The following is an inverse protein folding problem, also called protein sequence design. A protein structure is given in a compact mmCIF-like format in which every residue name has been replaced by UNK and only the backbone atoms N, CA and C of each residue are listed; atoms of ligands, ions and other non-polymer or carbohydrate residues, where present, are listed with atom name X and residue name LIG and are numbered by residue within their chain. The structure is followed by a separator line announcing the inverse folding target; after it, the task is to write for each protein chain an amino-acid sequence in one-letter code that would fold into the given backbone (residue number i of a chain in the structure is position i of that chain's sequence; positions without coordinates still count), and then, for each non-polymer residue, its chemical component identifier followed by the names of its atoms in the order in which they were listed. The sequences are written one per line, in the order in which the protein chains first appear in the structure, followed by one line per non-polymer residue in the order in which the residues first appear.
data_IF_361841722356
#
_entry.id   IF_361841722356
#
_cell.length_a   1.000
_cell.length_b   1.000
_cell.length_c   1.000
_cell.angle_alpha   90.00
_cell.angle_beta   90.00
_cell.angle_gamma   90.00
#
_symmetry.space_group_name_H-M   'P 1'
#
loop_
_entity.id
_entity.type
_entity.pdbx_description
1 polymer ?
#
# COMPACT_ATOMS: atom_id res chain seq x y z
N UNK A 1 -2.41 14.96 26.74
CA UNK A 1 -1.79 13.73 25.81
C UNK A 1 -0.01 13.80 25.81
N UNK A 2 0.37 12.95 25.69
CA UNK A 2 2.06 12.94 25.20
C UNK A 2 2.28 13.63 24.32
N UNK A 3 3.53 13.63 24.28
CA UNK A 3 4.06 14.79 23.22
C UNK A 3 4.78 12.97 21.93
N UNK A 4 4.51 13.46 20.81
CA UNK A 4 4.87 12.67 19.73
C UNK A 4 5.59 12.32 18.87
N UNK A 5 6.12 13.74 19.08
CA UNK A 5 7.92 14.24 18.15
C UNK A 5 9.12 13.00 18.54
N UNK A 6 8.97 12.62 17.48
CA UNK A 6 10.13 11.97 17.76
C UNK A 6 11.11 11.85 15.97
N UNK A 7 12.30 11.23 15.86
CA UNK A 7 13.21 11.37 14.96
C UNK A 7 12.67 9.82 14.15
N UNK A 8 12.54 10.02 13.03
CA UNK A 8 12.42 8.82 11.63
C UNK A 8 13.37 7.82 12.20
N UNK A 9 14.58 8.02 12.68
CA UNK A 9 15.21 6.62 13.31
C UNK A 9 15.06 6.04 14.13
N UNK A 10 13.88 6.98 15.47
CA UNK A 10 13.62 6.46 16.13
C UNK A 10 12.46 5.60 15.98
N UNK A 11 11.44 6.00 15.32
CA UNK A 11 10.37 5.29 14.77
C UNK A 11 10.44 3.99 14.18
N UNK A 12 11.10 4.14 12.97
CA UNK A 12 11.65 3.39 12.06
C UNK A 12 11.90 1.94 13.02
N UNK A 13 13.33 2.13 14.44
CA UNK A 13 13.42 1.37 15.27
C UNK A 13 12.65 0.67 15.45
N UNK A 14 11.23 1.10 15.54
CA UNK A 14 10.63 0.12 16.33
C UNK A 14 9.71 -0.83 15.53
N UNK A 15 9.69 -0.93 14.15
CA UNK A 15 9.46 -1.40 13.59
C UNK A 15 9.66 -2.87 13.71
N UNK A 16 9.34 -3.66 13.72
CA UNK A 16 9.71 -5.05 13.26
C UNK A 16 10.24 -5.86 11.88
N UNK A 17 10.66 -6.34 11.69
CA UNK A 17 11.21 -7.39 10.19
C UNK A 17 9.60 -8.01 10.13
N UNK A 18 9.32 -8.30 8.70
CA UNK A 18 8.37 -8.66 8.63
C UNK A 18 7.26 -7.64 8.45
N UNK A 19 7.05 -6.52 9.05
CA UNK A 19 5.58 -5.99 9.48
C UNK A 19 5.19 -5.60 7.44
N UNK A 20 4.00 -4.90 7.94
CA UNK A 20 3.30 -4.55 6.52
C UNK A 20 3.07 -3.15 7.23
N UNK A 21 3.47 -2.57 5.76
CA UNK A 21 3.54 -1.07 5.74
C UNK A 21 2.81 -0.17 4.74
N UNK A 22 1.96 0.60 5.17
CA UNK A 22 1.16 1.42 4.20
C UNK A 22 2.08 2.76 3.87
N UNK A 23 2.23 3.07 2.97
CA UNK A 23 2.91 4.24 2.32
C UNK A 23 1.90 5.40 1.73
N UNK A 24 1.67 6.75 2.34
CA UNK A 24 0.79 7.29 1.67
C UNK A 24 1.01 8.33 0.27
N UNK A 25 0.54 9.15 0.29
CA UNK A 25 0.99 9.99 -1.55
C UNK A 25 0.37 9.54 -2.49
N UNK A 26 0.91 10.09 -3.85
CA UNK A 26 1.07 9.40 -5.19
C UNK A 26 1.94 9.76 -6.00
N UNK A 27 2.04 8.87 -6.70
CA UNK A 27 3.32 8.87 -7.45
C UNK A 27 4.17 9.40 -7.09
N UNK A 28 5.08 10.38 -7.86
CA UNK A 28 5.80 11.65 -7.03
C UNK A 28 5.59 12.77 -6.17
N UNK A 29 4.18 12.89 -6.02
CA UNK A 29 3.67 13.56 -5.29
C UNK A 29 3.46 12.97 -3.40
N UNK A 30 4.20 14.00 -2.83
CA UNK A 30 4.24 13.40 -0.78
C UNK A 30 4.45 12.25 -0.48
N UNK A 31 5.74 11.67 -1.67
CA UNK A 31 6.10 10.21 -1.17
C UNK A 31 7.10 10.17 0.23
N UNK A 32 6.77 9.09 0.88
CA UNK A 32 7.59 9.04 1.96
C UNK A 32 8.82 8.70 2.25
N UNK A 33 9.76 9.57 1.06
CA UNK A 33 11.18 9.09 1.24
C UNK A 33 12.48 8.78 1.62
N UNK A 34 11.99 10.15 2.99
CA UNK A 34 12.82 9.84 4.28
C UNK A 34 12.74 8.67 4.77
N UNK A 35 11.19 8.52 5.38
CA UNK A 35 11.19 6.73 5.86
C UNK A 35 11.50 5.59 4.87
N UNK A 36 11.48 5.89 4.02
CA UNK A 36 12.08 4.94 2.69
C UNK A 36 13.43 4.86 2.42
N UNK A 37 13.98 6.32 3.08
CA UNK A 37 16.13 5.93 3.31
C UNK A 37 16.45 5.34 4.74
N UNK A 38 15.44 5.96 5.72
CA UNK A 38 16.06 5.17 6.95
C UNK A 38 15.37 3.61 7.11
N UNK A 39 14.09 3.08 6.51
CA UNK A 39 14.33 1.77 6.61
C UNK A 39 15.38 0.92 5.84
N UNK A 40 16.15 1.78 4.68
CA UNK A 40 16.97 0.97 3.81
C UNK A 40 18.43 0.87 5.19
N UNK A 41 18.50 2.01 5.15
CA UNK A 41 19.71 2.34 6.61
C UNK A 41 19.57 1.74 7.23
N UNK A 42 18.37 1.48 8.41
CA UNK A 42 18.37 0.31 9.30
C UNK A 42 18.38 -1.04 8.90
N UNK A 43 18.59 -1.37 7.66
CA UNK A 43 18.56 -3.06 6.84
C UNK A 43 17.17 -3.56 7.27
N UNK A 44 15.97 -3.21 7.34
CA UNK A 44 14.88 -3.72 7.48
C UNK A 44 14.54 -4.81 6.41
N UNK A 45 13.75 -5.75 6.41
CA UNK A 45 13.59 -7.27 5.69
C UNK A 45 11.94 -7.83 5.97
N UNK A 46 11.79 -8.46 4.38
CA UNK A 46 11.12 -9.24 4.53
C UNK A 46 9.33 -8.55 4.78
N UNK A 47 10.06 -7.05 4.36
CA UNK A 47 8.48 -6.50 4.23
C UNK A 47 6.99 -6.59 3.47
N UNK A 48 6.51 -5.82 3.85
CA UNK A 48 4.71 -6.20 3.23
C UNK A 48 4.42 -4.65 2.55
N UNK A 49 4.75 -4.37 1.83
CA UNK A 49 4.12 -2.89 1.16
C UNK A 49 3.02 -3.05 1.04
N UNK A 50 1.83 -1.67 0.88
CA UNK A 50 0.97 -1.86 0.42
C UNK A 50 0.77 -0.09 0.00
N UNK A 51 0.49 0.01 -1.52
CA UNK A 51 0.14 1.67 -2.00
C UNK A 51 -1.03 1.74 -2.93
N UNK A 52 -1.88 2.72 -2.70
CA UNK A 52 -2.47 2.45 -3.96
C UNK A 52 -2.26 3.25 -5.51
N UNK A 53 -1.11 3.95 -5.48
CA UNK A 53 -0.31 4.14 -6.67
C UNK A 53 0.49 4.32 -6.10
N UNK A 54 2.16 3.34 -6.64
CA UNK A 54 3.41 3.22 -6.14
C UNK A 54 4.14 4.17 -6.67
N UNK A 55 5.13 4.84 -5.91
CA UNK A 55 6.43 6.07 -6.09
C UNK A 55 7.37 5.97 -6.05
N UNK A 56 8.65 6.55 -5.95
CA UNK A 56 10.29 6.70 -5.88
C UNK A 56 10.16 5.92 -4.47
N UNK A 57 9.39 6.17 -3.32
CA UNK A 57 9.54 5.46 -2.14
C UNK A 57 9.30 3.64 -2.16
N UNK A 58 8.42 3.24 -2.64
CA UNK A 58 8.30 1.94 -2.78
C UNK A 58 9.21 1.26 -4.36
N UNK A 59 9.66 1.81 -4.85
CA UNK A 59 10.80 2.19 -5.99
C UNK A 59 12.25 1.61 -5.35
N UNK A 60 12.62 2.19 -4.69
CA UNK A 60 13.80 2.00 -3.60
C UNK A 60 13.58 1.07 -2.30
N UNK A 61 12.67 1.36 -1.97
CA UNK A 61 12.43 -0.21 -0.98
C UNK A 61 12.80 -1.96 -1.96
N UNK A 62 11.67 -1.99 -2.93
CA UNK A 62 12.07 -3.04 -3.44
C UNK A 62 13.30 -2.96 -4.12
N UNK A 63 13.86 -2.10 -4.86
CA UNK A 63 15.31 -1.83 -5.65
C UNK A 63 16.70 -2.30 -4.05
N UNK A 64 16.61 -1.78 -3.02
CA UNK A 64 17.23 -1.86 -2.12
C UNK A 64 17.09 -3.84 -1.57
N UNK A 65 16.18 -4.36 -2.01
CA UNK A 65 16.13 -6.26 -1.65
C UNK A 65 15.19 -5.63 -0.18
N UNK A 66 14.44 -5.11 0.48
CA UNK A 66 13.82 -5.17 1.69
C UNK A 66 12.72 -5.37 1.43
N UNK A 67 11.67 -5.72 0.22
CA UNK A 67 10.38 -6.21 0.42
C UNK A 67 9.98 -7.33 -0.36
N UNK A 68 9.37 -8.55 0.87
CA UNK A 68 8.83 -9.64 0.04
C UNK A 68 7.62 -9.85 -0.51
N UNK A 69 6.31 -9.13 0.23
CA UNK A 69 5.60 -8.74 -0.71
C UNK A 69 5.10 -7.47 -0.72
N UNK A 70 4.85 -7.11 -2.29
CA UNK A 70 4.14 -5.62 -2.91
C UNK A 70 2.36 -5.55 -3.07
N UNK A 71 1.70 -5.15 -2.15
CA UNK A 71 -0.27 -4.78 -2.87
C UNK A 71 -0.16 -3.69 -3.68
N UNK A 72 -0.30 -3.22 -4.41
CA UNK A 72 -0.49 -1.72 -5.18
C UNK A 72 -1.57 -1.94 -6.27
N UNK A 73 -1.77 -0.80 -6.14
CA UNK A 73 -2.73 -0.08 -7.81
C UNK A 73 -2.06 -0.45 -8.85
N UNK A 74 -0.83 -0.54 -8.77
CA UNK A 74 0.32 0.77 -10.07
C UNK A 74 0.54 1.63 -9.84
N UNK A 75 1.51 2.30 -10.91
CA UNK A 75 2.25 3.62 -10.54
C UNK A 75 3.45 3.99 -11.21
N UNK A 76 4.19 5.33 -11.11
CA UNK A 76 5.26 5.51 -12.05
C UNK A 76 5.70 6.62 -11.44
N UNK A 77 6.64 7.12 -11.99
CA UNK A 77 7.66 8.80 -11.22
C UNK A 77 7.23 9.92 -12.43
N UNK A 78 5.79 9.33 -13.04
CA UNK A 78 5.27 10.63 -13.84
C UNK A 78 6.21 10.61 -15.09
N UNK A 79 6.63 11.99 -15.04
CA UNK A 79 7.29 12.50 -16.33
C UNK A 79 8.73 11.70 -15.87
N UNK A 80 9.13 11.56 -15.27
CA UNK A 80 10.47 11.04 -14.70
C UNK A 80 10.41 9.32 -15.23
N UNK A 81 9.35 8.70 -15.52
CA UNK A 81 9.49 7.27 -15.91
C UNK A 81 8.53 6.29 -15.29
N UNK A 82 9.05 5.40 -15.54
CA UNK A 82 8.04 3.91 -14.76
C UNK A 82 8.76 3.59 -13.32
N UNK A 83 8.36 3.11 -12.64
CA UNK A 83 8.80 2.25 -11.31
C UNK A 83 9.69 1.36 -11.68
N UNK A 84 11.48 1.29 -12.01
CA UNK A 84 11.92 0.05 -12.61
C UNK A 84 12.59 -0.63 -11.60
N UNK A 85 12.32 -0.82 -10.69
CA UNK A 85 12.97 -1.66 -9.95
C UNK A 85 11.66 -2.68 -9.39
N UNK A 86 10.39 -1.98 -9.45
CA UNK A 86 8.87 -2.67 -9.12
C UNK A 86 9.17 -3.52 -10.54
N UNK A 87 9.17 -2.82 -10.93
CA UNK A 87 8.68 -3.62 -12.89
C UNK A 87 9.56 -4.79 -12.75
N UNK A 88 11.01 -4.76 -12.81
CA UNK A 88 12.27 -5.74 -12.76
C UNK A 88 11.80 -6.66 -11.59
N UNK A 89 11.12 -6.26 -9.90
CA UNK A 89 11.00 -7.10 -9.17
C UNK A 89 9.62 -8.30 -9.78
N UNK A 90 8.65 -7.59 -10.38
CA UNK A 90 7.50 -8.29 -10.90
C UNK A 90 7.90 -9.35 -12.02
N UNK A 91 8.67 -8.66 -12.90
CA UNK A 91 8.91 -9.39 -14.32
C UNK A 91 9.86 -10.90 -13.81
N UNK A 92 10.75 -10.47 -12.62
CA UNK A 92 11.51 -12.03 -11.91
C UNK A 92 10.71 -12.11 -11.09
N UNK A 93 9.61 -12.36 -10.70
CA UNK A 93 9.13 -12.53 -9.37
C UNK A 93 10.00 -12.97 -8.12
N UNK A 94 11.13 -11.79 -7.94
CA UNK A 94 11.40 -11.78 -6.88
C UNK A 94 10.71 -11.09 -5.73
N UNK A 95 9.65 -10.29 -5.89
CA UNK A 95 9.04 -10.02 -4.86
C UNK A 95 7.05 -10.90 -5.11
N UNK A 96 6.55 -11.67 -3.96
CA UNK A 96 5.01 -11.64 -4.02
C UNK A 96 4.18 -10.56 -4.45
N UNK A 97 4.07 -10.05 -5.56
CA UNK A 97 3.03 -9.19 -6.59
C UNK A 97 1.43 -9.01 -6.31
N UNK A 98 0.34 -8.59 -5.52
CA UNK A 98 -0.56 -8.17 -6.14
C UNK A 98 -1.28 -7.38 -6.48
N UNK A 99 -1.53 -7.50 -7.88
CA UNK A 99 -1.81 -6.35 -8.77
C UNK A 99 -3.64 -6.13 -8.15
N UNK A 100 -3.98 -5.28 -7.87
CA UNK A 100 -5.22 -4.53 -7.87
C UNK A 100 -5.55 -3.34 -8.78
N UNK A 101 -6.76 -2.52 -8.99
CA UNK A 101 -6.38 -1.43 -9.10
C UNK A 101 -6.33 -0.51 -8.25
N UNK A 102 -5.79 1.21 -8.64
CA UNK A 102 -6.38 2.14 -7.47
C UNK A 102 -6.97 1.89 -6.69
N UNK A 103 -8.27 2.19 -7.09
CA UNK A 103 -9.68 2.25 -6.94
C UNK A 103 -9.97 0.51 -5.68
N UNK A 104 -9.47 -0.47 -6.15
CA UNK A 104 -9.95 -1.25 -5.12
C UNK A 104 -8.68 -1.44 -4.13
N UNK A 105 -7.92 -0.88 -4.07
CA UNK A 105 -7.06 -1.05 -2.98
C UNK A 105 -7.07 0.63 -1.89
N UNK A 106 -7.81 1.66 -2.67
CA UNK A 106 -8.69 2.39 -1.31
C UNK A 106 -9.54 2.14 -0.95
N UNK A 107 -10.78 0.95 -1.99
CA UNK A 107 -11.73 0.23 -0.89
C UNK A 107 -11.15 -0.46 -0.03
N UNK A 108 -10.31 -1.34 0.27
CA UNK A 108 -9.84 -1.73 0.92
C UNK A 108 -8.90 -1.54 2.39
N UNK A 109 -8.59 -0.25 2.15
CA UNK A 109 -8.68 0.61 3.15
C UNK A 109 -9.43 1.44 3.85
N UNK A 110 -10.56 2.23 2.99
CA UNK A 110 -11.68 2.38 3.49
C UNK A 110 -12.96 1.38 4.19
N UNK A 111 -12.31 -0.19 4.01
CA UNK A 111 -12.90 -0.82 4.97
C UNK A 111 -12.11 -1.19 6.08
N UNK A 112 -10.79 -1.07 6.09
CA UNK A 112 -10.00 -1.25 7.57
C UNK A 112 -10.53 0.28 8.61
N UNK A 113 -10.68 1.19 7.97
CA UNK A 113 -10.57 2.40 8.29
C UNK A 113 -12.51 2.60 8.96
N UNK A 114 -13.08 1.46 8.46
CA UNK A 114 -15.02 1.80 9.04
C UNK A 114 -14.14 0.51 9.90
N UNK A 115 -13.72 -0.48 10.10
CA UNK A 115 -13.72 -1.95 10.78
C UNK A 115 -14.37 -2.56 10.45
N UNK A 116 -14.35 -2.55 8.99
CA UNK A 116 -15.24 -4.06 8.37
C UNK A 116 -14.27 -4.84 7.91
N UNK A 117 -14.64 -6.37 8.26
CA UNK A 117 -13.29 -7.35 7.26
C UNK A 117 -13.26 -7.43 5.97
N UNK A 118 -14.40 -6.67 5.78
CA UNK A 118 -14.32 -6.66 3.88
C UNK A 118 -15.08 -5.67 3.45
N UNK A 119 -15.23 -5.23 2.11
CA UNK A 119 -15.99 -4.57 1.31
C UNK A 119 -16.65 -4.82 0.15
N UNK A 120 -17.71 -5.11 -0.16
CA UNK A 120 -18.40 -5.38 -1.45
C UNK A 120 -18.10 -3.87 -2.34
N UNK A 121 -17.60 -4.76 -3.94
CA UNK A 121 -17.27 -3.95 -4.99
C UNK A 121 -17.90 -4.87 -6.32
N UNK A 122 -18.17 -3.93 -7.50
CA UNK A 122 -18.23 -4.47 -8.85
C UNK A 122 -16.44 -4.08 -9.72
N UNK A 123 -15.99 -2.97 -9.12
CA UNK A 123 -14.46 -3.08 -9.77
C UNK A 123 -13.63 -4.59 -9.69
N UNK A 124 -13.21 -4.56 -10.78
CA UNK A 124 -12.35 -5.73 -11.01
C UNK A 124 -13.27 -7.05 -11.82
N UNK A 125 -14.37 -7.21 -11.55
CA UNK A 125 -15.49 -8.40 -11.90
C UNK A 125 -15.30 -8.22 -13.91
N UNK A 126 -15.04 -9.46 -14.52
CA UNK A 126 -14.37 -9.14 -15.81
C UNK A 126 -13.66 -9.23 -16.27
N UNK A 127 -12.08 -8.88 -15.36
CA UNK A 127 -10.99 -8.36 -15.72
C UNK A 127 -9.65 -9.26 -15.86
N UNK A 128 -8.90 -8.91 -16.09
CA UNK A 128 -7.88 -10.44 -16.16
C UNK A 128 -7.07 -9.84 -14.53
N UNK A 129 -6.85 -8.50 -14.37
CA UNK A 129 -6.70 -8.55 -12.98
C UNK A 129 -7.06 -9.64 -12.06
N UNK A 130 -8.56 -10.05 -11.93
CA UNK A 130 -9.34 -10.38 -11.30
C UNK A 130 -8.83 -11.73 -11.16
N UNK A 131 -9.02 -12.25 -12.49
CA UNK A 131 -8.47 -13.71 -12.60
C UNK A 131 -6.97 -13.78 -12.30
N UNK A 132 -6.03 -13.00 -12.35
CA UNK A 132 -4.53 -13.37 -11.60
C UNK A 132 -4.46 -13.57 -9.83
N UNK A 133 -5.54 -12.45 -9.58
CA UNK A 133 -5.63 -12.11 -7.69
C UNK A 133 -6.33 -13.90 -7.99
N UNK A 134 -7.28 -14.41 -8.41
CA UNK A 134 -7.99 -15.79 -8.15
C UNK A 134 -7.37 -16.84 -7.98
N UNK A 135 -6.05 -16.29 -8.89
CA UNK A 135 -5.15 -18.04 -9.44
C UNK A 135 -3.46 -17.44 -8.08
N UNK A 136 -3.44 -16.38 -7.81
CA UNK A 136 -2.27 -15.79 -7.28
C UNK A 136 -2.65 -16.38 -5.66
N UNK A 137 -1.30 -16.05 -4.79
CA UNK A 137 -1.05 -16.08 -3.22
C UNK A 137 -2.51 -14.77 -3.00
N UNK A 138 -3.41 -14.39 -3.61
CA UNK A 138 -3.98 -13.05 -3.06
C UNK A 138 -4.99 -13.95 -3.34
N UNK A 139 -5.91 -15.26 -3.59
CA UNK A 139 -6.99 -15.68 -4.13
C UNK A 139 -7.62 -15.33 -2.37
N UNK A 140 -6.66 -15.51 -0.91
CA UNK A 140 -7.60 -15.37 -0.20
C UNK A 140 -8.19 -14.14 0.07
N UNK A 141 -7.60 -13.04 -0.65
CA UNK A 141 -7.79 -11.74 0.07
C UNK A 141 -9.13 -11.07 -1.25
N UNK A 142 -10.07 -12.09 -1.93
CA UNK A 142 -10.97 -11.84 -2.70
C UNK A 142 -12.20 -12.60 -2.54
N UNK A 143 -13.54 -12.63 -2.77
CA UNK A 143 -14.32 -13.77 -2.98
C UNK A 143 -15.87 -13.13 -3.42
N UNK A 144 -16.40 -14.07 -4.10
CA UNK A 144 -17.72 -13.53 -4.50
C UNK A 144 -18.60 -13.89 -3.59
N UNK A 145 -19.59 -13.18 -4.03
CA UNK A 145 -21.15 -12.54 -3.24
C UNK A 145 -22.11 -12.64 -4.26
N UNK A 146 -23.36 -13.16 -4.10
CA UNK A 146 -24.36 -12.44 -4.58
C UNK A 146 -25.39 -11.55 -3.61
N UNK A 147 -25.38 -10.46 -3.87
CA UNK A 147 -25.86 -9.43 -2.78
C UNK A 147 -27.76 -9.98 -2.12
N UNK A 148 -27.90 -9.99 -1.14
CA UNK A 148 -29.37 -10.84 -0.83
C UNK A 148 -30.21 -9.75 -0.89
N UNK A 149 -30.33 -8.63 -1.58
CA UNK A 149 -31.33 -7.87 -1.59
C UNK A 149 -31.81 -7.52 -3.05
N UNK A 150 -30.27 -7.74 -3.90
CA UNK A 150 -30.92 -7.39 -5.38
C UNK A 150 -30.53 -8.79 -6.18
N UNK A 151 -29.69 -10.00 -5.62
CA UNK A 151 -29.13 -11.05 -6.32
C UNK A 151 -27.86 -10.87 -7.46
N UNK A 152 -27.81 -9.54 -7.64
CA UNK A 152 -26.61 -9.29 -8.14
C UNK A 152 -25.22 -9.94 -7.76
N UNK A 153 -24.02 -10.33 -8.68
CA UNK A 153 -22.94 -10.75 -8.19
C UNK A 153 -22.08 -9.38 -7.80
N UNK A 154 -21.24 -9.50 -6.56
CA UNK A 154 -20.16 -8.44 -6.35
C UNK A 154 -19.06 -9.49 -5.71
N UNK A 155 -17.82 -8.52 -6.11
CA UNK A 155 -16.51 -9.03 -5.68
C UNK A 155 -16.15 -8.46 -4.20
N UNK A 156 -15.89 -9.55 -2.92
CA UNK A 156 -15.81 -9.07 -1.85
C UNK A 156 -13.93 -8.72 -1.45
N UNK A 157 -13.55 -7.67 -1.30
CA UNK A 157 -12.18 -7.68 -1.04
C UNK A 157 -12.13 -7.56 0.87
N UNK A 158 -11.03 -7.92 0.96
CA UNK A 158 -10.66 -8.14 2.33
C UNK A 158 -9.96 -6.82 2.74
N UNK A 159 -10.92 -6.46 3.51
CA UNK A 159 -10.09 -5.15 4.76
C UNK A 159 -8.45 -5.09 4.70
N UNK A 160 -7.69 -4.10 4.15
CA UNK A 160 -6.69 -4.11 4.25
C UNK A 160 -5.77 -3.26 5.34
N UNK A 161 -5.66 -3.40 6.63
CA UNK A 161 -5.13 -3.39 7.98
C UNK A 161 -3.43 -3.43 8.22
N UNK A 162 -2.34 -2.59 7.32
CA UNK A 162 -1.11 -2.40 7.85
C UNK A 162 -0.58 -2.11 9.02
N UNK A 163 0.26 -3.30 9.68
CA UNK A 163 1.05 -3.10 10.82
C UNK A 163 1.22 -1.31 10.79
N UNK A 164 1.89 -0.42 10.15
CA UNK A 164 2.20 1.02 10.39
C UNK A 164 2.09 1.51 8.91
N UNK A 165 1.32 2.93 9.10
CA UNK A 165 1.06 3.60 7.51
C UNK A 165 1.91 4.76 8.09
N UNK A 166 2.47 5.48 7.24
CA UNK A 166 3.40 6.70 6.83
C UNK A 166 2.71 7.68 6.05
N UNK A 167 2.62 8.83 6.63
CA UNK A 167 1.68 9.76 5.37
C UNK A 167 2.51 10.98 5.60
N UNK A 168 3.50 11.89 4.90
CA UNK A 168 3.54 12.61 4.45
C UNK A 168 2.95 13.90 4.81
N UNK A 169 2.41 15.25 5.39
CA UNK A 169 2.32 15.86 5.69
C UNK A 169 2.85 17.22 5.90
N UNK A 170 2.18 18.25 5.38
CA UNK A 170 3.27 19.82 5.33
C UNK A 170 2.85 20.14 6.65
N UNK A 171 2.16 20.28 7.73
CA UNK A 171 2.25 20.77 9.22
C UNK A 171 1.71 19.24 10.06
N UNK A 172 2.13 19.50 11.38
CA UNK A 172 1.59 18.70 12.71
C UNK A 172 2.20 19.30 13.63
N UNK A 173 1.36 18.81 14.43
CA UNK A 173 2.21 19.42 15.99
C UNK A 173 2.22 18.24 16.73
N UNK A 174 2.61 18.99 17.93
CA UNK A 174 3.41 17.86 18.73
C UNK A 174 2.27 16.53 19.32
N UNK A 175 0.73 16.75 18.86
CA UNK A 175 -0.12 15.78 19.69
C UNK A 175 -0.53 14.65 18.34
N UNK A 176 0.03 15.35 17.45
CA UNK A 176 -0.28 14.45 15.55
C UNK A 176 -1.10 15.05 15.15
N UNK A 177 -1.64 16.24 15.50
CA UNK A 177 -2.17 16.80 14.84
C UNK A 177 -1.72 17.20 13.31
N UNK A 178 -2.67 16.41 11.75
CA UNK A 178 -1.60 16.88 11.13
C UNK A 178 -2.72 17.77 9.78
N UNK A 179 -2.28 18.57 9.07
CA UNK A 179 -2.90 19.42 7.88
C UNK A 179 -2.10 18.71 6.76
N UNK A 180 -2.88 18.83 5.60
CA UNK A 180 -2.32 18.13 4.62
C UNK A 180 -3.37 19.02 3.25
N UNK A 181 -2.10 19.89 2.99
CA UNK A 181 -2.33 20.95 2.12
C UNK A 181 -3.20 20.48 0.92
N UNK A 182 -4.10 20.90 0.32
CA UNK A 182 -4.78 19.92 -1.07
C UNK A 182 -4.08 20.08 -2.26
N UNK A 183 -4.44 19.84 -3.44
CA UNK A 183 -4.27 20.13 -4.88
C UNK A 183 -4.79 21.66 -4.77
N UNK A 184 -3.94 23.12 -5.37
CA UNK A 184 -3.85 24.64 -5.83
C UNK A 184 -4.65 24.14 -7.03
#
# INVERSE_FOLDING_TARGET
MADKVKTVAEVVSTIPDGSHIALGGFAINRGCIAVAHELIRQQKKNLTLSQGVVGLDTDLLVGAGLVSRLIMGGGSLDRFGPVHCVNRARETRSVDAHDYSSLTICFRYLAGALGLSFIPVKSLLSSEVLERLEAGSAAKDVKRMKCPFTGEEYLLLRALNPDVSFVHVQIADHEGNSQIHGAR
#
